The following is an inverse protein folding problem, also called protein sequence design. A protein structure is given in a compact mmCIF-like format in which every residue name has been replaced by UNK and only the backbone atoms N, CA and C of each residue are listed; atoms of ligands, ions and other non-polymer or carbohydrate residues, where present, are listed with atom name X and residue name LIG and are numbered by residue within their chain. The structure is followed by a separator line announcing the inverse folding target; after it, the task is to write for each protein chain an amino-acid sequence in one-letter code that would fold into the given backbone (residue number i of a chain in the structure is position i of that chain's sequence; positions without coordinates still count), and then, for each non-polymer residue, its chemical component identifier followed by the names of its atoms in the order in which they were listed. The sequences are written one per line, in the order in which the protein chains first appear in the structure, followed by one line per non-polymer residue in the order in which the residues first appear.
data_IF_547157110104
#
_entry.id   IF_547157110104
#
_cell.length_a   1.000
_cell.length_b   1.000
_cell.length_c   1.000
_cell.angle_alpha   90.00
_cell.angle_beta   90.00
_cell.angle_gamma   90.00
#
_symmetry.space_group_name_H-M   'P 1'
#
loop_
_entity.id
_entity.type
_entity.pdbx_description
1 polymer ?
#
# COMPACT_ATOMS: atom_id res chain seq x y z
N UNK A 1 -11.14 14.01 18.12
CA UNK A 1 -9.54 13.48 18.81
C UNK A 1 -8.54 13.99 17.96
N UNK A 2 -8.46 13.58 16.64
CA UNK A 2 -7.20 14.42 15.89
C UNK A 2 -6.36 15.59 16.30
N UNK A 3 -7.50 16.87 16.41
CA UNK A 3 -6.77 17.73 16.90
C UNK A 3 -6.35 17.99 18.10
N UNK A 4 -6.59 16.63 19.09
CA UNK A 4 -6.08 16.58 20.48
C UNK A 4 -4.44 16.02 19.95
N UNK A 5 -4.46 14.93 19.32
CA UNK A 5 -3.27 14.63 18.70
C UNK A 5 -2.37 15.20 17.92
N UNK A 6 -2.92 16.27 17.66
CA UNK A 6 -1.76 17.36 16.94
C UNK A 6 -1.23 18.60 18.08
N UNK A 7 -3.02 18.71 19.32
CA UNK A 7 -2.09 19.69 20.61
C UNK A 7 -1.05 18.39 21.37
N UNK A 8 -1.28 17.23 21.29
CA UNK A 8 -0.18 16.37 22.29
C UNK A 8 1.14 16.66 21.33
N UNK A 9 1.36 16.75 19.92
CA UNK A 9 2.41 16.30 19.40
C UNK A 9 3.64 17.71 19.51
N UNK A 10 2.64 19.04 19.99
CA UNK A 10 3.39 20.64 20.05
C UNK A 10 3.11 21.24 18.80
N UNK A 11 2.08 21.03 18.07
CA UNK A 11 1.65 21.20 16.85
C UNK A 11 2.16 20.79 15.59
N UNK A 12 2.13 21.19 14.39
CA UNK A 12 1.99 20.55 12.81
C UNK A 12 3.38 20.28 12.72
N UNK A 13 3.97 21.22 13.84
CA UNK A 13 5.69 20.83 13.43
C UNK A 13 6.15 19.91 14.19
N UNK A 14 5.29 19.27 14.92
CA UNK A 14 5.58 18.01 15.83
C UNK A 14 5.31 17.00 15.87
N UNK A 15 4.35 16.66 13.91
CA UNK A 15 3.95 15.95 13.76
C UNK A 15 4.55 14.03 13.54
N UNK A 16 5.93 14.75 13.77
CA UNK A 16 6.55 13.27 13.89
C UNK A 16 6.86 13.01 14.93
N UNK A 17 6.50 13.52 15.82
CA UNK A 17 6.73 12.66 17.27
C UNK A 17 5.76 11.84 18.12
N UNK A 18 4.53 12.26 16.96
CA UNK A 18 2.86 10.64 17.02
C UNK A 18 4.12 9.83 17.25
N UNK A 19 3.69 8.20 17.81
CA UNK A 19 3.66 7.10 17.38
C UNK A 19 2.74 6.56 16.09
N UNK A 20 3.04 5.42 15.47
CA UNK A 20 2.39 5.12 14.30
C UNK A 20 0.91 4.20 14.54
N UNK A 21 0.84 4.19 15.85
CA UNK A 21 -0.73 3.88 15.98
C UNK A 21 -1.55 4.87 16.28
N UNK A 22 -1.16 6.06 16.52
CA UNK A 22 -1.95 7.49 16.53
C UNK A 22 -1.90 7.96 15.47
N UNK A 23 -0.76 8.40 14.50
CA UNK A 23 -1.09 8.53 13.04
C UNK A 23 -2.33 7.75 12.50
N UNK A 24 -1.90 6.40 12.37
CA UNK A 24 -2.54 5.72 12.10
C UNK A 24 -4.33 5.64 11.97
N UNK A 25 -4.84 5.48 13.17
CA UNK A 25 -6.03 6.04 14.02
C UNK A 25 -6.63 6.92 13.81
N UNK A 26 -5.41 8.38 13.26
CA UNK A 26 -6.57 9.23 12.54
C UNK A 26 -7.13 9.51 11.26
N UNK A 27 -6.69 7.87 10.58
CA UNK A 27 -7.02 7.47 9.01
C UNK A 27 -7.78 6.49 9.17
N UNK A 28 -8.09 6.20 10.61
CA UNK A 28 -8.95 4.85 10.65
C UNK A 28 -8.25 3.13 10.05
N UNK A 29 -6.88 3.55 9.82
CA UNK A 29 -5.96 2.48 9.04
C UNK A 29 -5.83 1.53 10.32
N UNK A 30 -5.74 0.64 10.29
CA UNK A 30 -5.48 -0.91 10.32
C UNK A 30 -4.90 -1.43 9.75
N UNK A 31 -3.78 -2.16 9.90
CA UNK A 31 -2.77 -3.10 8.93
C UNK A 31 -2.26 -4.26 9.43
N UNK A 32 -1.80 -5.31 8.96
CA UNK A 32 -1.06 -6.32 9.49
C UNK A 32 -0.86 -7.67 8.31
N UNK A 33 -1.10 -8.80 8.84
CA UNK A 33 -0.83 -9.71 7.59
C UNK A 33 -2.42 -9.85 7.13
N UNK A 34 -2.60 -10.29 6.28
CA UNK A 34 -4.19 -10.37 5.56
C UNK A 34 -4.73 -11.21 6.10
N UNK A 35 -4.39 -12.33 6.38
CA UNK A 35 -5.51 -13.67 7.33
C UNK A 35 -5.70 -12.83 9.40
N UNK A 36 -4.61 -11.88 9.46
CA UNK A 36 -4.85 -11.38 10.77
C UNK A 36 -6.01 -10.09 10.65
N UNK A 37 -6.07 -9.40 9.31
CA UNK A 37 -6.74 -8.48 9.90
C UNK A 37 -8.20 -8.65 9.33
N UNK A 38 -8.70 -8.21 10.34
CA UNK A 38 -10.53 -8.22 10.39
C UNK A 38 -10.83 -6.66 10.06
N UNK A 39 -11.98 -7.07 8.60
CA UNK A 39 -12.40 -6.15 7.35
C UNK A 39 -13.82 -5.46 8.11
N UNK A 40 -13.74 -4.33 7.95
CA UNK A 40 -15.61 -4.19 8.07
C UNK A 40 -16.39 -4.44 6.95
N UNK A 41 -17.79 -4.32 6.81
CA UNK A 41 -18.17 -4.19 5.83
C UNK A 41 -18.42 -3.03 4.99
N UNK A 42 -17.79 -3.11 3.23
CA UNK A 42 -17.43 -2.22 2.96
C UNK A 42 -16.01 -1.65 2.88
N UNK A 43 -14.77 -2.45 3.19
CA UNK A 43 -13.46 -2.57 3.67
C UNK A 43 -13.16 -3.84 2.69
N UNK A 44 -11.88 -3.02 1.98
CA UNK A 44 -10.84 -4.30 1.28
C UNK A 44 -9.56 -4.56 1.80
N UNK A 45 -8.71 -5.06 2.04
CA UNK A 45 -7.21 -5.47 2.52
C UNK A 45 -6.36 -5.11 0.91
N UNK A 46 -5.68 -3.99 1.20
CA UNK A 46 -4.86 -3.39 0.07
C UNK A 46 -3.94 -4.36 0.48
N UNK A 47 -2.87 -4.52 -0.61
CA UNK A 47 -1.48 -4.87 -0.41
C UNK A 47 -0.42 -3.71 -0.54
N UNK A 48 0.29 -3.72 0.64
CA UNK A 48 1.71 -2.92 0.80
C UNK A 48 2.72 -2.81 -0.13
N UNK A 49 2.92 -1.78 -0.43
CA UNK A 49 4.70 -1.77 -0.92
C UNK A 49 5.15 -2.69 -2.44
N UNK A 50 5.15 -3.67 -2.61
CA UNK A 50 5.03 -4.73 -3.86
C UNK A 50 4.17 -5.51 -3.59
N UNK A 51 3.56 -5.89 -4.54
CA UNK A 51 2.21 -6.86 -4.96
C UNK A 51 2.96 -8.25 -5.04
N UNK A 52 2.13 -9.32 -4.21
CA UNK A 52 2.35 -10.40 -3.85
C UNK A 52 2.95 -11.36 -5.58
N UNK A 53 2.53 -11.15 -6.48
CA UNK A 53 2.89 -10.98 -7.80
C UNK A 53 4.44 -10.85 -8.39
N UNK A 54 4.61 -9.68 -8.01
CA UNK A 54 6.18 -9.42 -8.12
C UNK A 54 7.08 -10.34 -8.07
N UNK A 55 6.77 -11.59 -6.68
CA UNK A 55 7.46 -12.33 -6.33
C UNK A 55 7.34 -13.72 -6.80
N UNK A 56 7.00 -13.75 -7.83
CA UNK A 56 6.61 -14.99 -8.90
C UNK A 56 8.15 -14.98 -9.97
N UNK A 57 8.31 -15.84 -10.77
CA UNK A 57 9.21 -15.82 -11.97
C UNK A 57 8.55 -15.31 -12.93
N UNK A 58 7.08 -15.52 -13.09
CA UNK A 58 6.16 -15.02 -13.88
C UNK A 58 5.72 -14.03 -14.01
N UNK A 59 5.79 -13.23 -12.74
CA UNK A 59 4.86 -12.59 -12.47
C UNK A 59 3.57 -12.17 -11.86
N UNK A 60 2.77 -13.34 -12.39
CA UNK A 60 1.59 -13.59 -12.25
C UNK A 60 1.21 -14.60 -11.46
N UNK A 61 1.15 -15.21 -10.26
CA UNK A 61 1.14 -16.68 -9.57
C UNK A 61 0.03 -17.54 -10.41
N UNK A 62 0.40 -18.35 -11.62
CA UNK A 62 -0.30 -19.00 -12.35
C UNK A 62 -0.31 -20.23 -11.71
N UNK A 63 -1.01 -21.51 -11.83
CA UNK A 63 -0.39 -22.37 -11.43
C UNK A 63 0.93 -23.45 -12.25
N UNK A 64 1.74 -23.83 -11.81
CA UNK A 64 3.28 -24.16 -12.26
C UNK A 64 4.39 -22.82 -12.02
N UNK A 65 3.99 -21.79 -11.54
CA UNK A 65 5.01 -20.47 -11.21
C UNK A 65 5.85 -21.11 -10.01
N UNK A 66 7.45 -20.83 -10.37
CA UNK A 66 7.71 -20.69 -9.43
C UNK A 66 7.89 -19.41 -8.89
N UNK A 67 8.15 -19.47 -6.63
CA UNK A 67 8.37 -18.47 -5.99
C UNK A 67 9.52 -18.20 -5.59
N UNK A 68 9.82 -17.40 -5.30
CA UNK A 68 11.30 -17.06 -4.54
C UNK A 68 10.82 -18.13 -3.29
N UNK A 69 11.95 -18.46 -2.90
CA UNK A 69 11.88 -19.31 -1.88
C UNK A 69 11.84 -18.88 -0.63
N UNK A 70 11.57 -18.99 0.58
CA UNK A 70 11.53 -18.36 2.11
C UNK A 70 10.28 -17.35 2.09
N UNK A 71 9.86 -16.77 1.09
CA UNK A 71 8.85 -15.85 0.91
C UNK A 71 7.45 -15.90 1.06
N UNK A 72 7.55 -16.38 2.60
CA UNK A 72 5.81 -17.19 2.96
C UNK A 72 5.03 -15.83 3.23
N UNK A 73 5.34 -14.52 3.85
CA UNK A 73 4.89 -12.90 3.31
C UNK A 73 3.80 -12.87 1.97
N UNK A 74 4.18 -13.62 1.05
CA UNK A 74 3.87 -13.56 -0.24
C UNK A 74 2.71 -14.78 -0.95
N UNK A 75 2.51 -15.72 0.43
CA UNK A 75 0.65 -16.04 0.33
C UNK A 75 -0.56 -14.84 0.22
N UNK A 76 -1.22 -14.82 -0.56
CA UNK A 76 -2.17 -13.76 -0.37
C UNK A 76 -2.86 -14.18 1.13
N UNK A 77 -2.98 -15.36 1.73
CA UNK A 77 -2.91 -15.19 3.35
C UNK A 77 -2.08 -14.16 4.04
N UNK A 78 -0.80 -14.45 3.63
CA UNK A 78 0.13 -13.33 4.90
C UNK A 78 0.88 -12.01 4.02
N UNK A 79 0.11 -11.97 3.18
CA UNK A 79 0.37 -10.77 2.76
C UNK A 79 0.54 -9.59 3.71
N UNK A 80 1.41 -8.83 4.05
CA UNK A 80 1.04 -7.29 4.74
C UNK A 80 0.27 -6.45 3.94
N UNK A 81 -0.96 -6.15 4.88
CA UNK A 81 -2.21 -5.50 4.13
C UNK A 81 -2.26 -4.17 4.93
N UNK A 82 -3.49 -3.18 4.64
CA UNK A 82 -4.26 -2.30 5.24
C UNK A 82 -5.37 -2.18 4.67
N UNK A 83 -6.40 -1.89 5.61
CA UNK A 83 -7.61 -1.58 5.30
C UNK A 83 -8.23 -0.31 4.31
N UNK A 84 -8.68 -0.71 3.26
CA UNK A 84 -8.94 0.64 2.58
C UNK A 84 -10.72 0.05 2.01
N UNK A 85 -10.91 1.49 1.97
CA UNK A 85 -12.53 1.73 1.66
C UNK A 85 -12.20 1.09 -0.11
N UNK A 86 -13.69 -0.01 0.14
CA UNK A 86 -13.58 -1.09 -0.89
C UNK A 86 -14.62 -0.26 -2.21
N UNK A 87 -14.32 0.12 -3.46
CA UNK A 87 -14.63 0.63 -4.57
C UNK A 87 -14.02 0.18 -5.87
N UNK A 88 -15.07 0.22 -6.70
CA UNK A 88 -14.86 0.09 -8.41
C UNK A 88 -14.56 1.82 -9.03
N UNK A 89 -14.92 3.18 -8.05
CA UNK A 89 -15.23 4.05 -8.45
C UNK A 89 -14.07 5.05 -8.96
N UNK A 90 -13.18 5.60 -9.64
CA UNK A 90 -12.88 6.32 -9.45
C UNK A 90 -12.02 6.90 -8.07
N UNK A 91 -10.82 7.42 -7.91
CA UNK A 91 -10.77 8.26 -6.24
C UNK A 91 -11.33 7.26 -5.14
N UNK A 92 -11.74 5.99 -5.22
CA UNK A 92 -11.65 5.23 -3.87
C UNK A 92 -10.39 4.62 -3.78
N UNK A 93 -10.32 4.29 -1.89
CA UNK A 93 -9.02 4.20 -1.17
C UNK A 93 -8.02 3.12 -2.34
N UNK A 94 -9.24 2.24 -2.37
CA UNK A 94 -8.37 0.78 -3.25
C UNK A 94 -7.99 0.94 -5.00
N UNK A 95 -9.15 1.96 -5.67
CA UNK A 95 -8.89 2.01 -6.83
C UNK A 95 -7.68 3.40 -7.13
N UNK A 96 -7.71 4.29 -6.47
CA UNK A 96 -6.56 4.98 -6.27
C UNK A 96 -5.18 4.07 -6.04
N UNK A 97 -4.87 3.50 -5.24
CA UNK A 97 -3.37 2.91 -4.79
C UNK A 97 -3.58 2.26 -6.31
N UNK A 98 -4.48 0.76 -6.54
CA UNK A 98 -4.44 0.08 -7.25
C UNK A 98 -3.82 0.91 -8.80
N UNK A 99 -4.50 2.16 -9.29
CA UNK A 99 -4.21 3.00 -10.64
C UNK A 99 -2.74 3.30 -10.10
N UNK A 100 -2.46 4.19 -9.57
CA UNK A 100 -0.97 4.52 -9.24
C UNK A 100 -0.05 3.45 -9.41
N UNK A 101 -0.39 2.37 -8.90
CA UNK A 101 1.10 1.16 -8.80
C UNK A 101 0.89 0.46 -9.97
N UNK A 102 -0.14 0.59 -11.23
CA UNK A 102 -0.22 -0.21 -12.40
C UNK A 102 0.64 1.02 -13.00
N UNK A 103 0.32 2.70 -13.14
CA UNK A 103 1.63 3.64 -13.89
C UNK A 103 2.60 3.07 -13.13
N UNK A 104 2.93 3.07 -12.10
CA UNK A 104 4.26 2.66 -11.91
C UNK A 104 5.13 1.40 -12.20
N UNK A 105 4.20 0.38 -12.23
CA UNK A 105 4.78 -0.72 -13.22
C UNK A 105 4.86 -0.54 -13.99
N UNK A 106 3.79 -0.04 -14.88
CA UNK A 106 3.82 -0.39 -16.77
C UNK A 106 4.57 1.18 -17.17
N UNK A 107 4.78 2.25 -16.26
CA UNK A 107 6.38 3.01 -16.88
C UNK A 107 7.37 2.49 -16.91
N UNK A 108 7.92 1.66 -16.39
CA UNK A 108 8.98 0.67 -17.22
C UNK A 108 8.79 -0.79 -17.69
N UNK A 109 7.85 -0.69 -18.52
CA UNK A 109 8.07 -1.66 -19.85
C UNK A 109 7.65 -3.05 -19.13
N UNK A 110 6.99 -3.14 -17.79
CA UNK A 110 7.26 -5.25 -17.26
C UNK A 110 8.76 -5.28 -16.80
N UNK A 111 9.85 -4.31 -16.85
CA UNK A 111 11.35 -4.95 -16.08
C UNK A 111 10.97 -4.98 -14.78
N UNK A 112 12.48 -4.85 -14.25
CA UNK A 112 12.94 -5.09 -12.97
C UNK A 112 12.53 -3.77 -11.73
N UNK A 113 12.28 -4.01 -10.96
CA UNK A 113 12.32 -3.12 -9.81
C UNK A 113 12.93 -3.31 -8.50
N UNK A 114 13.73 -2.61 -8.16
CA UNK A 114 14.16 -3.06 -6.42
C UNK A 114 12.98 -2.87 -5.33
N UNK A 115 12.56 -3.53 -4.52
CA UNK A 115 11.94 -3.61 -3.36
C UNK A 115 11.69 -2.07 -3.11
N UNK A 116 12.91 -1.57 -3.09
CA UNK A 116 12.79 -0.22 -2.03
C UNK A 116 12.19 0.60 -3.19
N UNK A 117 12.40 0.33 -4.33
CA UNK A 117 11.40 1.56 -5.69
C UNK A 117 9.91 0.87 -5.72
N UNK A 118 9.85 -0.21 -5.30
CA UNK A 118 8.43 -0.53 -4.96
C UNK A 118 7.94 -0.03 -3.78
N UNK A 119 8.44 0.28 -2.74
CA UNK A 119 7.93 0.68 -0.86
C UNK A 119 8.17 2.46 -1.75
N UNK A 120 8.88 2.83 -2.05
CA UNK A 120 8.88 4.35 -2.18
C UNK A 120 7.86 4.70 -3.16
N UNK A 121 7.05 3.79 -4.32
CA UNK A 121 6.21 4.38 -5.25
C UNK A 121 4.55 4.12 -4.68
N UNK A 122 4.88 3.06 -3.61
CA UNK A 122 3.69 2.46 -2.94
C UNK A 122 3.34 3.77 -2.06
N UNK A 123 4.67 3.91 -0.79
CA UNK A 123 4.16 5.50 0.41
C UNK A 123 3.96 6.31 -0.68
N UNK A 124 4.45 6.87 -2.07
CA UNK A 124 4.08 7.98 -2.33
C UNK A 124 2.38 7.86 -2.85
N UNK A 125 1.72 6.83 -3.30
CA UNK A 125 0.96 6.44 -3.33
C UNK A 125 -0.19 6.50 -2.49
N UNK A 126 0.39 5.96 -1.44
CA UNK A 126 -0.67 5.96 0.23
C UNK A 126 -0.56 7.22 0.90
N UNK A 127 0.20 8.04 0.27
CA UNK A 127 0.29 10.04 0.83
C UNK A 127 -0.73 10.27 0.24
N UNK A 128 -0.57 10.33 -1.48
CA UNK A 128 -1.61 10.86 -2.10
C UNK A 128 -3.39 10.24 -1.70
N UNK A 129 -3.26 8.96 -1.76
CA UNK A 129 -4.60 8.47 -1.23
C UNK A 129 -5.35 9.45 -0.18
N UNK A 130 -4.49 9.36 0.98
CA UNK A 130 -4.91 10.02 2.32
C UNK A 130 -4.89 11.07 2.33
N UNK A 131 -4.53 12.08 1.30
CA UNK A 131 -4.35 13.35 1.01
C UNK A 131 -5.74 13.46 0.09
N UNK A 132 -5.70 12.90 -0.98
CA UNK A 132 -6.72 13.01 -1.97
C UNK A 132 -8.14 12.14 -2.49
N UNK A 133 -7.87 10.92 -1.67
CA UNK A 133 -9.08 10.01 -1.67
C UNK A 133 -10.03 10.55 -1.18
N UNK A 134 -11.23 9.95 -1.72
CA UNK A 134 -13.02 10.26 -1.35
C UNK A 134 -13.18 9.50 -0.11
N UNK A 135 -12.55 9.01 0.64
CA UNK A 135 -12.90 8.61 2.03
C UNK A 135 -12.98 10.32 2.64
N UNK A 136 -14.15 10.55 3.70
CA UNK A 136 -14.38 11.50 4.13
C UNK A 136 -13.46 11.45 5.60
N UNK A 137 -12.51 12.36 5.39
CA UNK A 137 -11.80 12.77 7.15
C UNK A 137 -11.74 14.04 7.49
N UNK A 138 -11.69 14.02 9.38
CA UNK A 138 -12.06 14.76 10.45
C UNK A 138 -10.54 15.76 10.15
N UNK A 139 -9.87 15.82 9.13
CA UNK A 139 -8.49 16.43 9.26
C UNK A 139 -8.66 17.49 7.86
N UNK A 140 -8.14 18.91 8.24
CA UNK A 140 -8.03 20.04 7.73
C UNK A 140 -6.60 20.10 7.07
N UNK A 141 -6.21 20.87 5.93
CA UNK A 141 -4.84 21.29 5.40
C UNK A 141 -4.95 22.16 6.26
N UNK A 142 -3.56 22.31 6.65
CA UNK A 142 -2.65 21.66 6.49
C UNK A 142 -2.07 20.06 7.28
N UNK A 143 -2.70 20.32 8.57
CA UNK A 143 -3.07 18.88 9.10
C UNK A 143 -2.95 18.05 8.17
N UNK A 144 -3.65 17.81 7.56
CA UNK A 144 -3.86 16.46 6.59
C UNK A 144 -2.91 15.85 6.33
N UNK A 145 -1.80 17.29 5.63
CA UNK A 145 -1.22 16.61 4.46
C UNK A 145 -0.04 15.93 5.27
N UNK A 146 0.51 16.92 6.22
CA UNK A 146 1.55 16.66 7.33
C UNK A 146 1.40 14.79 8.06
N UNK A 147 0.16 14.69 8.55
CA UNK A 147 -0.25 13.42 9.36
C UNK A 147 -0.37 12.81 7.74
N UNK A 148 -1.31 12.76 6.69
CA UNK A 148 -0.62 11.77 5.95
C UNK A 148 0.29 10.80 5.35
N UNK A 149 1.44 12.13 5.33
CA UNK A 149 3.13 11.64 5.19
C UNK A 149 3.37 10.88 6.31
N UNK A 150 3.20 11.15 7.61
CA UNK A 150 3.53 10.47 8.91
C UNK A 150 3.20 9.03 8.68
N UNK A 151 1.44 9.02 8.10
CA UNK A 151 1.06 7.79 8.01
C UNK A 151 1.51 6.95 6.91
N UNK A 152 1.76 7.19 6.36
CA UNK A 152 2.38 6.54 4.77
C UNK A 152 3.71 5.96 4.89
N UNK A 153 4.83 7.24 5.66
CA UNK A 153 6.04 6.17 6.12
C UNK A 153 5.70 5.30 7.13
N UNK A 154 4.64 5.66 8.07
CA UNK A 154 5.20 4.52 9.52
C UNK A 154 4.46 2.94 8.61
N UNK A 155 3.56 3.19 7.34
CA UNK A 155 3.10 1.57 6.51
C UNK A 155 4.21 1.50 5.95
N UNK A 156 5.10 2.18 5.38
CA UNK A 156 6.19 1.51 5.40
C UNK A 156 7.42 0.89 6.33
N UNK A 157 7.28 1.49 7.14
CA UNK A 157 8.13 0.96 8.63
C UNK A 157 7.59 -0.25 8.92
N UNK A 158 6.47 -0.37 9.01
CA UNK A 158 5.53 -1.70 9.20
C UNK A 158 5.65 -2.75 8.31
N UNK A 159 5.26 -2.17 7.07
CA UNK A 159 5.81 -3.51 5.98
C UNK A 159 7.42 -3.71 5.73
N UNK A 160 8.44 -2.87 5.59
CA UNK A 160 9.93 -3.11 6.30
C UNK A 160 9.93 -3.99 7.14
N UNK A 161 9.84 -4.01 8.54
CA UNK A 161 9.38 -4.72 9.48
C UNK A 161 8.99 -6.08 9.16
N UNK A 162 7.72 -6.11 8.34
CA UNK A 162 7.41 -7.46 8.47
C UNK A 162 8.22 -8.28 7.53
N UNK A 163 9.23 -7.60 6.40
CA UNK A 163 9.65 -8.02 5.29
C UNK A 163 10.99 -8.67 6.34
N UNK A 164 12.10 -8.12 7.04
CA UNK A 164 13.04 -8.45 7.82
C UNK A 164 12.57 -9.74 8.60
N UNK A 165 11.34 -10.42 8.70
CA UNK A 165 11.07 -10.94 9.72
C UNK A 165 10.98 -12.37 9.01
N UNK A 166 10.92 -12.45 7.32
CA UNK A 166 10.67 -13.01 6.43
C UNK A 166 12.13 -14.16 5.88
N UNK A 167 12.14 -15.19 6.30
CA UNK A 167 13.04 -16.24 5.54
C UNK A 167 13.54 -15.86 4.23
N UNK A 168 13.07 -15.50 3.40
CA UNK A 168 13.58 -15.07 2.22
C UNK A 168 14.67 -14.03 2.25
N UNK A 169 15.52 -13.73 1.90
CA UNK A 169 16.75 -12.85 1.64
C UNK A 169 16.10 -11.56 0.83
N UNK A 170 14.94 -11.34 0.81
CA UNK A 170 14.85 -10.54 -0.33
C UNK A 170 14.80 -8.87 1.48
N UNK A 171 15.73 -7.78 0.60
CA UNK A 171 16.37 -6.97 0.75
C UNK A 171 16.13 -5.64 0.06
N UNK A 172 16.24 -4.39 0.64
CA UNK A 172 15.57 -3.34 -0.28
C UNK A 172 16.30 -3.54 -1.84
N UNK A 173 17.83 -4.07 -2.11
CA UNK A 173 18.12 -3.96 -3.19
C UNK A 173 17.58 -5.18 -4.02
N UNK A 174 16.91 -5.77 -3.88
CA UNK A 174 16.43 -7.05 -4.31
C UNK A 174 15.72 -6.67 -5.50
N UNK A 175 15.94 -7.06 -6.83
CA UNK A 175 15.30 -6.89 -8.31
C UNK A 175 14.10 -7.88 -7.97
N UNK A 176 12.82 -7.50 -7.99
CA UNK A 176 11.52 -7.55 -8.65
C UNK A 176 11.01 -7.25 -9.67
N UNK A 177 9.72 -8.50 -9.61
CA UNK A 177 9.15 -8.28 -11.27
C UNK A 177 8.51 -6.96 -11.15
N UNK A 178 8.15 -6.00 -12.28
CA UNK A 178 7.23 -4.99 -12.16
C UNK A 178 6.29 -5.66 -13.08
N UNK A 179 4.71 -5.82 -12.98
CA UNK A 179 4.24 -6.64 -14.19
C UNK A 179 3.89 -5.33 -15.06
N UNK A 180 3.74 -5.58 -16.35
CA UNK A 180 3.29 -4.84 -17.41
C UNK A 180 1.35 -4.97 -16.82
N UNK A 181 1.11 -4.39 -15.91
CA UNK A 181 -0.31 -3.93 -15.83
C UNK A 181 -1.01 -2.79 -16.90
N UNK A 182 -1.92 -3.15 -17.66
CA UNK A 182 -2.42 -2.26 -18.87
C UNK A 182 -3.34 -1.42 -18.20
N UNK A 183 -2.64 -0.54 -18.30
CA UNK A 183 -3.24 1.20 -17.88
C UNK A 183 -4.76 0.89 -18.67
N UNK A 184 -5.48 1.67 -17.66
CA UNK A 184 -7.07 1.73 -17.62
C UNK A 184 -7.47 2.27 -18.86
N UNK A 185 -6.50 2.70 -19.31
CA UNK A 185 -6.87 3.85 -20.77
C UNK A 185 -6.93 2.69 -22.09
N UNK A 186 -6.00 1.53 -21.53
CA UNK A 186 -5.66 0.52 -22.55
C UNK A 186 -6.02 -0.30 -22.34
N UNK A 187 -7.05 -1.31 -21.77
CA UNK A 187 -7.92 -1.94 -21.10
C UNK A 187 -9.31 -2.56 -21.87
N UNK A 188 -9.17 -3.45 -22.72
CA UNK A 188 -10.22 -4.16 -24.47
C UNK A 188 -11.58 -3.56 -22.91
N UNK A 189 -12.51 -2.90 -23.97
CA UNK A 189 -13.86 -2.41 -23.24
C UNK A 189 -14.58 -3.98 -22.37
N UNK A 190 -14.38 -5.28 -23.38
CA UNK A 190 -15.39 -6.64 -22.88
C UNK A 190 -14.47 -6.74 -21.33
N UNK A 191 -13.41 -6.24 -20.84
CA UNK A 191 -12.91 -6.71 -19.36
C UNK A 191 -14.04 -5.52 -18.68
N UNK A 192 -14.97 -5.02 -18.63
CA UNK A 192 -15.46 -3.96 -17.91
C UNK A 192 -16.91 -4.72 -17.72
N UNK A 193 -16.95 -5.72 -17.65
CA UNK A 193 -18.08 -6.89 -16.50
C UNK A 193 -17.62 -7.95 -15.45
N UNK A 194 -18.03 -8.44 -14.55
CA UNK A 194 -19.28 -8.18 -14.16
C UNK A 194 -19.15 -7.62 -12.66
#
# INVERSE_FOLDING_TARGET
MVQALIVKAGGIGGIGKLDCSEVKAAFGIVSGRYKDLDINKGENREHGGAPASSFYESGRGHAGDVKLDGCGSYDPANAWCWNVDDGQTHNTEHRYLTDRMAEFQSSNGGGQKTLTEHMDAYQKAAEDCLVDGDRARDLKDPERREMAKRAAECMREEQEAAFAKEDCKVEGKTKLRAQSLPLRSERPKTLRRR
#
